data_IF_888430825078
#
_entry.id   IF_888430825078
#
_cell.length_a   1.000
_cell.length_b   1.000
_cell.length_c   1.000
_cell.angle_alpha   90.00
_cell.angle_beta   90.00
_cell.angle_gamma   90.00
#
_symmetry.space_group_name_H-M   'P 1'
#
loop_
_entity.id
_entity.type
_entity.pdbx_description
1 polymer ?
#
# COMPACT_ATOMS: atom_id res chain seq x y z
N UNK A 1 6.50 11.97 20.26
CA UNK A 1 6.59 10.99 21.08
C UNK A 1 5.28 10.39 21.84
N UNK A 2 4.39 11.25 22.17
CA UNK A 2 3.20 10.93 22.39
C UNK A 2 2.16 9.95 21.36
N UNK A 3 1.59 10.55 20.40
CA UNK A 3 1.80 10.00 19.34
C UNK A 3 1.81 8.63 19.00
N UNK A 4 3.22 8.35 19.04
CA UNK A 4 3.80 7.23 18.47
C UNK A 4 3.55 6.22 19.76
N UNK A 5 3.93 6.25 21.34
CA UNK A 5 3.22 5.36 21.78
C UNK A 5 1.71 4.82 22.08
N UNK A 6 0.78 5.82 21.76
CA UNK A 6 -0.32 5.94 21.57
C UNK A 6 -0.57 4.75 19.90
N UNK A 7 -0.02 4.81 19.10
CA UNK A 7 -0.04 3.89 17.95
C UNK A 7 0.20 2.77 18.32
N UNK A 8 1.20 2.16 18.77
CA UNK A 8 1.79 0.96 19.14
C UNK A 8 0.88 0.75 20.47
N UNK A 9 0.65 1.38 21.53
CA UNK A 9 -0.81 0.69 22.04
C UNK A 9 -2.22 0.50 21.44
N UNK A 10 -2.73 0.71 20.37
CA UNK A 10 -3.41 0.64 19.45
C UNK A 10 -3.51 -0.79 18.22
N UNK A 11 -1.98 -0.77 18.28
CA UNK A 11 -1.56 -1.66 16.99
C UNK A 11 -1.60 -3.23 17.95
N UNK A 12 -1.26 -2.90 19.29
CA UNK A 12 -0.92 -4.15 19.95
C UNK A 12 -2.16 -4.69 20.14
N UNK A 13 -3.38 -4.24 20.69
CA UNK A 13 -4.67 -4.03 21.04
C UNK A 13 -4.89 -5.04 19.56
N UNK A 14 -4.60 -4.37 18.69
CA UNK A 14 -5.36 -5.22 17.76
C UNK A 14 -5.07 -6.41 17.12
N UNK A 15 -3.48 -6.71 17.45
CA UNK A 15 -2.94 -8.15 17.88
C UNK A 15 -3.51 -9.15 18.42
N UNK A 16 -3.99 -8.52 19.69
CA UNK A 16 -4.63 -9.56 20.69
C UNK A 16 -6.07 -9.61 19.85
N UNK A 17 -6.56 -8.67 19.24
CA UNK A 17 -7.91 -8.73 19.37
C UNK A 17 -8.09 -10.01 17.87
N UNK A 18 -7.06 -9.86 16.78
CA UNK A 18 -7.08 -10.68 16.20
C UNK A 18 -6.62 -12.11 16.23
N UNK A 19 -5.86 -12.47 17.53
CA UNK A 19 -5.37 -13.90 18.06
C UNK A 19 -6.80 -14.06 18.67
N UNK A 20 -7.79 -13.36 19.35
CA UNK A 20 -8.93 -14.32 19.66
C UNK A 20 -9.84 -14.18 19.22
N UNK A 21 -9.73 -13.34 17.72
CA UNK A 21 -10.78 -14.31 16.65
C UNK A 21 -9.71 -14.95 15.82
N UNK A 22 -8.81 -15.73 16.25
CA UNK A 22 -8.40 -16.53 14.98
C UNK A 22 -7.66 -16.44 13.83
N UNK A 23 -7.55 -14.67 13.60
CA UNK A 23 -6.99 -14.26 12.22
C UNK A 23 -5.27 -14.67 12.10
N UNK A 24 -5.25 -14.44 11.18
CA UNK A 24 -3.55 -15.25 10.98
C UNK A 24 -2.51 -14.72 10.56
N UNK A 25 -3.18 -12.86 10.28
CA UNK A 25 -2.24 -11.33 10.50
C UNK A 25 -2.96 -10.49 10.73
N UNK A 26 -1.91 -9.02 11.19
CA UNK A 26 -2.84 -8.19 11.24
C UNK A 26 -1.72 -7.06 9.93
N UNK A 27 -2.11 -6.04 9.06
CA UNK A 27 -1.88 -5.56 7.87
C UNK A 27 -1.93 -3.83 8.87
N UNK A 28 -0.29 -3.17 8.83
CA UNK A 28 -0.20 -2.23 8.77
C UNK A 28 -0.23 -0.82 7.89
N UNK A 29 -0.77 0.17 8.55
CA UNK A 29 -0.26 1.19 7.78
C UNK A 29 0.46 1.93 8.42
N UNK A 30 2.01 2.12 8.32
CA UNK A 30 3.11 2.43 9.07
C UNK A 30 2.90 3.73 9.70
N UNK A 31 2.74 4.85 8.88
CA UNK A 31 2.80 6.07 9.41
C UNK A 31 2.64 7.07 8.33
N UNK A 32 3.08 8.62 8.64
CA UNK A 32 3.13 9.34 7.52
C UNK A 32 4.02 10.76 7.73
N UNK A 33 4.55 11.49 6.64
CA UNK A 33 5.30 12.72 7.04
C UNK A 33 4.49 13.82 6.77
N UNK A 34 4.26 14.04 8.45
CA UNK A 34 3.18 15.85 8.22
C UNK A 34 4.28 16.93 7.59
N UNK A 35 3.62 16.90 6.24
CA UNK A 35 3.95 18.28 5.78
C UNK A 35 2.95 18.95 4.85
N UNK A 36 3.05 20.05 3.81
CA UNK A 36 1.91 20.43 3.26
C UNK A 36 1.25 19.47 2.32
N UNK A 37 0.18 18.78 2.79
CA UNK A 37 -0.82 17.66 2.23
C UNK A 37 -1.30 18.76 1.44
N UNK A 38 -1.71 20.22 0.81
CA UNK A 38 -2.40 20.94 0.13
C UNK A 38 -1.77 20.68 -1.62
N UNK A 39 -0.68 20.22 -1.55
CA UNK A 39 0.09 19.93 -2.47
C UNK A 39 -0.33 18.40 -3.56
N UNK A 40 -0.36 17.71 -2.45
CA UNK A 40 -1.01 16.48 -3.03
C UNK A 40 -2.01 16.05 -3.28
N UNK A 41 -3.44 17.28 -2.89
CA UNK A 41 -4.70 18.03 -3.11
C UNK A 41 -4.54 18.54 -4.26
N UNK A 42 -3.41 19.29 -4.46
CA UNK A 42 -3.79 20.25 -6.18
C UNK A 42 -3.07 19.88 -6.57
N UNK A 43 -2.09 18.65 -6.47
CA UNK A 43 -1.70 17.76 -7.20
C UNK A 43 -2.70 17.01 -8.60
N UNK A 44 -3.50 16.13 -7.30
CA UNK A 44 -4.25 15.35 -8.10
C UNK A 44 -5.64 16.09 -8.59
N UNK A 45 -5.71 17.51 -8.62
CA UNK A 45 -7.10 17.76 -8.84
C UNK A 45 -6.59 18.54 -10.40
N UNK A 46 -5.03 18.79 -10.32
CA UNK A 46 -4.45 18.77 -11.42
C UNK A 46 -4.20 17.95 -12.80
N UNK A 47 -4.00 16.94 -12.24
CA UNK A 47 -4.18 15.60 -12.87
C UNK A 47 -5.70 15.04 -13.46
N UNK A 48 -6.77 15.65 -12.74
CA UNK A 48 -7.79 15.56 -13.25
C UNK A 48 -8.37 16.21 -14.33
N UNK A 49 -7.83 17.48 -14.03
CA UNK A 49 -7.78 18.58 -15.42
C UNK A 49 -6.90 18.33 -16.20
N UNK A 50 -6.47 16.96 -16.61
CA UNK A 50 -5.47 16.69 -17.81
C UNK A 50 -4.41 17.63 -17.83
N UNK A 51 -4.06 17.95 -17.00
CA UNK A 51 -2.48 19.06 -16.58
C UNK A 51 -0.96 18.06 -16.04
N UNK A 52 -1.07 16.90 -16.43
CA UNK A 52 -0.25 15.73 -16.39
C UNK A 52 1.02 16.11 -17.48
N UNK A 53 1.91 16.25 -16.98
CA UNK A 53 3.31 16.97 -17.72
C UNK A 53 3.39 18.24 -18.04
N UNK A 54 2.54 19.15 -17.68
CA UNK A 54 2.43 20.44 -18.00
C UNK A 54 3.20 21.27 -16.91
N UNK A 55 4.41 22.03 -17.73
CA UNK A 55 5.28 22.70 -16.52
C UNK A 55 4.99 23.42 -15.02
N UNK A 56 3.52 23.71 -14.67
CA UNK A 56 2.83 23.91 -13.69
C UNK A 56 2.60 22.96 -12.90
N UNK A 57 1.96 21.70 -13.62
CA UNK A 57 1.79 19.97 -12.80
C UNK A 57 3.65 19.86 -11.81
N UNK A 58 4.37 19.30 -13.01
CA UNK A 58 6.09 19.27 -12.67
C UNK A 58 6.56 20.41 -11.58
N UNK A 59 6.25 21.62 -11.71
CA UNK A 59 6.58 22.86 -10.33
C UNK A 59 5.83 22.09 -9.46
N UNK A 60 5.00 22.13 -9.10
CA UNK A 60 4.36 21.30 -8.03
C UNK A 60 4.76 19.96 -7.80
N UNK A 61 4.87 19.33 -8.59
CA UNK A 61 5.31 17.68 -7.93
C UNK A 61 6.93 18.02 -7.64
N UNK A 62 7.79 18.97 -8.00
CA UNK A 62 8.61 18.95 -7.90
C UNK A 62 9.12 19.38 -6.26
N UNK A 63 8.25 21.28 -6.17
CA UNK A 63 7.86 21.21 -4.86
C UNK A 63 7.72 20.38 -3.33
N UNK A 64 6.20 19.52 -3.99
CA UNK A 64 6.13 18.33 -2.95
C UNK A 64 7.11 17.23 -2.80
N UNK A 65 7.66 16.79 -3.83
CA UNK A 65 8.85 15.94 -3.81
C UNK A 65 9.91 16.62 -2.57
N UNK A 66 10.27 17.30 -3.01
CA UNK A 66 11.53 18.92 -2.07
C UNK A 66 10.90 18.62 -1.16
N UNK A 67 9.91 18.99 -0.27
CA UNK A 67 8.73 19.35 1.03
C UNK A 67 8.84 18.21 1.90
N UNK A 68 8.62 16.84 1.15
CA UNK A 68 8.76 15.63 2.28
C UNK A 68 9.85 14.98 2.14
N UNK A 69 11.05 15.00 1.10
CA UNK A 69 12.41 14.69 1.37
C UNK A 69 13.22 15.49 2.68
N UNK A 70 12.77 16.84 3.01
CA UNK A 70 13.38 17.68 4.21
C UNK A 70 12.81 17.02 5.40
N UNK A 71 11.39 16.14 5.27
CA UNK A 71 10.83 16.04 6.66
C UNK A 71 10.92 15.11 7.12
N UNK A 72 10.99 13.77 6.21
CA UNK A 72 10.70 12.47 6.08
C UNK A 72 11.81 11.69 7.30
N UNK A 73 13.06 12.02 7.49
CA UNK A 73 13.75 11.46 8.24
C UNK A 73 13.76 10.91 9.84
N UNK A 74 13.07 12.16 10.41
CA UNK A 74 12.76 12.08 11.90
C UNK A 74 10.77 11.38 11.98
N UNK A 75 10.45 11.27 10.97
CA UNK A 75 9.11 10.32 10.89
C UNK A 75 9.48 8.90 10.42
N UNK A 76 10.17 8.36 9.73
CA UNK A 76 10.98 7.34 9.12
C UNK A 76 11.36 6.79 10.32
N UNK A 77 12.14 7.17 11.00
CA UNK A 77 12.80 7.15 11.88
C UNK A 77 11.69 6.48 13.18
N UNK A 78 10.71 7.55 13.79
CA UNK A 78 9.67 7.24 14.26
C UNK A 78 9.28 5.61 14.32
N UNK A 79 9.12 5.51 12.84
CA UNK A 79 8.11 4.47 12.43
C UNK A 79 8.89 2.63 12.52
N UNK A 80 10.56 3.24 12.48
CA UNK A 80 10.81 1.70 12.55
C UNK A 80 11.01 1.54 14.03
N UNK A 81 11.05 2.55 14.76
CA UNK A 81 11.08 2.30 16.38
C UNK A 81 9.48 1.54 17.04
N UNK A 82 8.89 2.06 16.51
CA UNK A 82 7.58 1.81 16.11
C UNK A 82 7.09 0.20 16.06
N UNK A 83 7.55 0.26 14.56
CA UNK A 83 7.70 -1.27 14.12
C UNK A 83 8.74 -2.06 14.94
N UNK A 84 9.63 -2.07 15.69
CA UNK A 84 10.13 -2.98 16.18
C UNK A 84 9.73 -3.25 17.57
N UNK A 85 8.97 -2.26 18.28
CA UNK A 85 8.36 -2.79 19.54
C UNK A 85 6.96 -3.93 18.87
N UNK A 86 6.69 -3.50 17.62
CA UNK A 86 5.87 -4.43 17.39
C UNK A 86 6.15 -5.61 16.82
N UNK A 87 6.70 -5.79 16.30
CA UNK A 87 7.83 -6.89 15.72
C UNK A 87 7.81 -7.64 16.51
N UNK A 88 8.45 -7.21 18.27
CA UNK A 88 9.08 -8.19 19.23
C UNK A 88 7.64 -8.74 19.81
N UNK A 89 6.26 -8.09 20.02
CA UNK A 89 5.18 -8.22 20.35
C UNK A 89 4.60 -9.61 19.80
N UNK A 90 4.74 -9.15 18.29
CA UNK A 90 3.84 -9.87 17.43
C UNK A 90 4.41 -11.55 17.00
N UNK A 91 5.52 -11.73 17.33
CA UNK A 91 6.51 -12.69 17.66
C UNK A 91 6.22 -13.54 18.72
N UNK A 92 5.85 -12.71 19.74
CA UNK A 92 5.95 -13.32 20.87
C UNK A 92 4.13 -14.23 20.50
N UNK A 93 3.50 -13.61 20.17
CA UNK A 93 2.13 -13.93 20.23
C UNK A 93 1.71 -15.13 18.49
N UNK A 94 2.96 -15.09 17.69
CA UNK A 94 3.02 -15.91 16.52
C UNK A 94 1.93 -15.09 15.30
N UNK A 95 1.75 -13.72 15.57
CA UNK A 95 0.78 -13.15 14.69
C UNK A 95 1.96 -12.87 13.61
N UNK A 96 1.31 -12.76 12.33
CA UNK A 96 1.89 -12.47 11.27
C UNK A 96 1.56 -10.80 10.88
N UNK A 97 2.65 -9.91 10.21
CA UNK A 97 2.24 -8.83 9.98
C UNK A 97 2.52 -8.36 8.58
N UNK A 98 1.89 -7.33 8.13
CA UNK A 98 1.47 -7.38 6.48
C UNK A 98 2.10 -5.41 6.34
N UNK A 99 3.27 -4.87 5.94
CA UNK A 99 3.57 -3.26 5.74
C UNK A 99 2.42 -3.21 4.42
N UNK A 100 1.85 -1.87 4.30
CA UNK A 100 0.68 -1.80 3.49
C UNK A 100 1.76 -0.59 2.40
N UNK A 101 2.05 -0.52 1.38
CA UNK A 101 2.34 0.35 0.33
C UNK A 101 0.78 1.20 0.09
N UNK A 102 1.06 2.92 0.28
CA UNK A 102 0.32 3.60 0.62
C UNK A 102 -0.22 4.58 -0.38
N UNK A 103 -1.50 5.11 -0.60
CA UNK A 103 -2.34 5.53 -1.74
C UNK A 103 -1.19 7.68 -1.74
N UNK A 104 -0.93 8.03 -0.53
CA UNK A 104 -0.59 9.31 -0.64
C UNK A 104 0.81 9.59 -0.47
N UNK A 105 1.70 10.49 -1.85
CA UNK A 105 3.02 10.62 -1.36
C UNK A 105 3.69 11.10 0.31
N UNK A 106 2.95 11.78 0.78
CA UNK A 106 3.03 11.94 2.15
C UNK A 106 3.14 10.84 2.82
N UNK A 107 2.47 9.44 2.64
CA UNK A 107 2.43 8.31 3.70
C UNK A 107 3.64 7.52 3.46
N UNK A 108 4.24 6.51 4.86
CA UNK A 108 5.12 5.82 4.35
C UNK A 108 4.59 4.53 4.95
N UNK A 109 5.07 3.58 3.62
CA UNK A 109 6.47 3.71 3.26
C UNK A 109 6.33 4.56 1.90
N UNK A 110 7.24 5.18 0.88
CA UNK A 110 7.44 4.81 -0.82
C UNK A 110 8.38 3.44 -0.66
N UNK A 111 8.71 3.32 -2.46
CA UNK A 111 9.42 2.33 -2.82
C UNK A 111 10.93 1.86 -1.97
N UNK A 112 11.40 2.99 -1.98
CA UNK A 112 12.97 2.33 -0.71
C UNK A 112 12.99 3.00 0.70
N UNK A 113 11.95 3.05 1.20
CA UNK A 113 11.47 3.13 2.80
C UNK A 113 10.62 1.86 3.06
N UNK A 114 10.19 1.50 1.66
CA UNK A 114 9.97 0.04 2.05
C UNK A 114 10.66 -1.34 2.41
N UNK A 115 12.05 -1.19 2.02
CA UNK A 115 12.93 -2.13 2.37
C UNK A 115 13.39 -1.84 3.28
N UNK A 116 13.69 -0.39 3.65
CA UNK A 116 14.32 -0.30 5.00
C UNK A 116 13.39 -0.66 6.30
N UNK A 117 12.16 -0.94 6.03
CA UNK A 117 11.17 -1.29 7.08
C UNK A 117 11.05 -2.76 7.06
N UNK A 118 10.58 -3.62 5.93
CA UNK A 118 11.26 -5.22 5.50
C UNK A 118 12.96 -5.44 6.20
N UNK A 119 13.56 -4.78 6.10
CA UNK A 119 14.92 -5.28 6.71
C UNK A 119 14.78 -5.22 7.93
N UNK A 120 14.00 -4.93 8.96
CA UNK A 120 13.97 -5.06 10.25
C UNK A 120 13.45 -5.87 10.52
N UNK A 121 13.15 -7.32 9.69
CA UNK A 121 12.78 -8.65 9.92
C UNK A 121 12.98 -9.09 8.75
N UNK A 122 13.65 -10.28 8.82
CA UNK A 122 13.65 -11.32 7.78
C UNK A 122 12.71 -12.54 8.04
N UNK A 123 11.92 -13.00 8.82
CA UNK A 123 11.18 -13.51 8.86
C UNK A 123 10.00 -13.57 7.96
N UNK A 124 9.33 -14.79 7.94
CA UNK A 124 8.17 -15.00 6.31
C UNK A 124 6.85 -14.46 7.22
N UNK A 125 6.88 -14.34 8.37
CA UNK A 125 5.65 -14.15 9.10
C UNK A 125 5.66 -11.91 9.07
N UNK A 126 6.59 -11.56 8.64
CA UNK A 126 6.73 -10.01 8.19
C UNK A 126 7.12 -9.95 6.76
N UNK A 127 6.25 -8.78 6.25
CA UNK A 127 6.23 -8.92 4.85
C UNK A 127 5.12 -7.84 4.44
N UNK A 128 5.51 -7.49 2.97
CA UNK A 128 4.83 -6.62 2.38
C UNK A 128 3.45 -6.96 1.87
N UNK A 129 2.34 -6.28 2.49
CA UNK A 129 0.93 -6.14 2.18
C UNK A 129 0.82 -5.44 0.80
N UNK A 130 0.46 -6.06 -0.51
CA UNK A 130 0.73 -5.41 -1.40
C UNK A 130 -0.70 -4.73 -2.05
N UNK A 131 -0.99 -2.93 -2.33
CA UNK A 131 -2.04 -2.61 -2.79
C UNK A 131 -1.68 -2.16 -4.05
N UNK A 132 -2.40 -2.60 -5.18
CA UNK A 132 -2.34 -2.57 -6.39
C UNK A 132 -2.56 -1.31 -6.60
N UNK A 133 -3.78 -0.52 -6.45
CA UNK A 133 -4.72 0.88 -6.38
C UNK A 133 -3.86 2.10 -5.87
N UNK A 134 -3.02 1.92 -4.92
CA UNK A 134 -2.07 2.46 -4.60
C UNK A 134 -1.13 2.52 -5.50
N UNK A 135 -0.24 1.51 -5.53
CA UNK A 135 0.78 1.22 -6.68
C UNK A 135 0.69 2.03 -8.06
N UNK A 136 -0.66 1.65 -8.83
CA UNK A 136 -1.01 2.24 -9.74
C UNK A 136 -1.66 3.83 -9.54
N UNK A 137 -2.01 4.55 -8.65
CA UNK A 137 -2.58 5.90 -8.49
C UNK A 137 -0.66 6.93 -8.29
N UNK A 138 -0.16 6.46 -7.09
CA UNK A 138 1.28 6.95 -8.00
C UNK A 138 2.19 6.83 -8.77
N UNK A 139 1.70 5.87 -9.58
CA UNK A 139 2.44 5.83 -10.74
C UNK A 139 1.79 6.67 -11.81
N UNK A 140 0.53 7.05 -12.30
CA UNK A 140 -0.19 7.31 -12.84
C UNK A 140 -0.04 9.25 -12.73
N UNK A 141 0.29 9.52 -11.37
CA UNK A 141 0.73 10.54 -11.01
C UNK A 141 2.05 11.03 -11.42
N UNK A 142 2.91 10.31 -11.83
CA UNK A 142 4.57 9.80 -12.35
C UNK A 142 5.43 10.32 -10.52
N UNK A 143 5.05 9.48 -9.85
CA UNK A 143 5.52 9.85 -8.32
C UNK A 143 6.21 8.66 -7.98
N UNK A 144 6.05 7.00 -8.59
CA UNK A 144 6.74 5.48 -8.10
C UNK A 144 6.46 5.30 -9.52
N UNK A 145 6.31 4.48 -9.53
CA UNK A 145 6.97 3.17 -10.28
C UNK A 145 5.98 1.73 -9.93
N UNK A 146 5.08 1.36 -10.90
CA UNK A 146 3.94 0.56 -10.36
C UNK A 146 5.13 -0.91 -10.21
N UNK A 147 5.82 -1.58 -11.31
CA UNK A 147 6.27 -2.44 -11.50
C UNK A 147 7.46 -2.73 -10.53
N UNK A 148 8.29 -1.73 -10.40
CA UNK A 148 9.34 -1.76 -9.34
C UNK A 148 9.17 -2.10 -7.58
N UNK A 149 7.43 -2.26 -7.46
CA UNK A 149 6.71 -2.59 -6.01
C UNK A 149 7.31 -3.89 -6.08
N UNK A 150 6.63 -4.49 -7.49
CA UNK A 150 6.76 -6.13 -7.47
C UNK A 150 8.07 -6.73 -7.76
N UNK A 151 8.86 -5.79 -8.81
CA UNK A 151 10.57 -6.34 -8.88
C UNK A 151 10.89 -6.67 -7.54
N UNK A 152 10.75 -5.26 -7.00
CA UNK A 152 11.69 -5.54 -5.46
C UNK A 152 11.49 -6.73 -4.09
N UNK A 153 10.03 -6.02 -4.29
CA UNK A 153 9.45 -6.90 -3.06
C UNK A 153 8.26 -8.14 -3.01
N UNK A 154 8.15 -8.39 -4.40
CA UNK A 154 6.93 -9.25 -5.17
C UNK A 154 7.33 -10.99 -4.04
N UNK A 155 8.46 -11.49 -3.65
CA UNK A 155 8.66 -12.32 -3.11
C UNK A 155 8.46 -12.31 -1.55
N UNK A 156 8.53 -10.99 -0.84
CA UNK A 156 7.90 -10.42 0.62
C UNK A 156 6.59 -10.33 0.56
N UNK A 157 5.74 -10.57 -0.39
CA UNK A 157 4.36 -10.46 -0.92
C UNK A 157 3.51 -11.11 0.36
N UNK A 158 3.17 -11.67 1.74
CA UNK A 158 1.97 -11.81 2.13
C UNK A 158 0.83 -11.85 2.16
N UNK A 159 0.06 -10.73 1.76
CA UNK A 159 -0.85 -10.49 1.10
C UNK A 159 -1.09 -9.31 0.32
N UNK A 160 -2.55 -9.12 -0.61
CA UNK A 160 -2.81 -8.49 -1.42
C UNK A 160 -4.50 -7.46 -1.41
N UNK A 161 -3.95 -6.66 -1.58
CA UNK A 161 -5.07 -6.01 -1.88
C UNK A 161 -5.77 -5.74 -3.64
N UNK A 162 -7.02 -5.97 -3.75
CA UNK A 162 -7.18 -6.15 -5.53
C UNK A 162 -8.31 -5.59 -5.75
N UNK A 163 -8.08 -4.58 -6.69
CA UNK A 163 -8.92 -3.63 -7.01
C UNK A 163 -8.51 -3.24 -8.39
N UNK A 164 -9.33 -2.38 -8.92
CA UNK A 164 -8.30 -1.55 -10.35
C UNK A 164 -8.75 0.05 -9.95
N UNK A 165 -7.89 0.75 -10.55
CA UNK A 165 -7.99 2.30 -11.09
C UNK A 165 -8.05 3.12 -12.06
N UNK A 166 -8.85 3.75 -12.36
CA UNK A 166 -9.38 4.37 -13.37
C UNK A 166 -8.68 5.79 -13.11
N UNK A 167 -7.49 5.91 -13.84
CA UNK A 167 -6.49 7.57 -13.54
C UNK A 167 -6.32 7.20 -12.54
N UNK A 168 -6.92 8.15 -11.60
CA UNK A 168 -5.96 8.25 -9.85
C UNK A 168 -7.54 7.61 -9.01
N UNK A 169 -8.69 7.12 -9.30
CA UNK A 169 -10.15 7.00 -8.76
C UNK A 169 -9.52 5.51 -8.20
N UNK A 170 -9.55 5.19 -6.81
CA UNK A 170 -9.38 4.30 -6.73
C UNK A 170 -10.41 3.41 -6.48
N UNK A 171 -10.28 2.05 -5.99
CA UNK A 171 -11.13 1.08 -5.78
C UNK A 171 -12.56 0.94 -6.85
N UNK A 172 -11.99 0.39 -8.01
CA UNK A 172 -12.97 0.26 -9.27
C UNK A 172 -12.62 -0.77 -9.39
N UNK A 173 -13.98 -1.85 -9.53
CA UNK A 173 -14.01 -3.27 -9.73
C UNK A 173 -12.95 -3.94 -10.96
N UNK A 174 -12.02 -5.08 -10.77
CA UNK A 174 -11.25 -5.38 -11.90
C UNK A 174 -11.49 -5.68 -13.34
N UNK A 175 -11.09 -4.88 -13.88
CA UNK A 175 -11.28 -4.39 -15.36
C UNK A 175 -12.24 -3.04 -15.82
N UNK A 176 -12.40 -2.53 -14.67
CA UNK A 176 -12.83 -1.15 -14.85
C UNK A 176 -12.23 -0.21 -14.90
N UNK A 177 -11.12 -0.30 -14.71
CA UNK A 177 -9.45 1.16 -14.41
C UNK A 177 -8.63 0.48 -15.75
N UNK A 178 -7.20 0.71 -14.90
CA UNK A 178 -6.46 1.07 -16.15
C UNK A 178 -5.14 -0.04 -15.26
N UNK A 179 -5.21 -0.86 -14.41
CA UNK A 179 -4.04 -1.45 -13.93
C UNK A 179 -4.01 -2.84 -15.14
N UNK A 180 -2.36 -2.71 -14.90
CA UNK A 180 -2.33 -4.58 -15.66
C UNK A 180 -1.88 -5.17 -14.93
N UNK A 181 -3.27 -6.15 -15.36
CA UNK A 181 -3.09 -7.46 -14.36
C UNK A 181 -2.25 -8.15 -14.57
N UNK A 182 -1.81 -8.62 -16.35
CA UNK A 182 -0.74 -9.41 -16.35
C UNK A 182 0.56 -9.36 -16.36
N UNK A 183 0.66 -7.83 -15.95
CA UNK A 183 1.89 -7.39 -15.40
C UNK A 183 1.71 -7.94 -14.02
N UNK A 184 0.79 -7.82 -13.43
CA UNK A 184 1.06 -8.18 -11.57
C UNK A 184 0.98 -9.32 -11.32
N UNK A 185 -0.02 -10.21 -12.09
CA UNK A 185 0.21 -12.02 -12.22
C UNK A 185 1.33 -12.42 -12.27
N UNK A 186 2.53 -12.19 -12.92
CA UNK A 186 4.04 -12.24 -12.74
C UNK A 186 5.05 -12.66 -11.62
N UNK A 187 4.45 -11.59 -10.51
CA UNK A 187 4.98 -11.44 -9.74
C UNK A 187 4.19 -11.84 -7.63
N UNK A 188 2.70 -12.24 -7.65
CA UNK A 188 1.94 -12.47 -6.90
C UNK A 188 2.32 -13.95 -6.65
N UNK A 189 2.89 -14.32 -5.57
CA UNK A 189 2.79 -15.36 -4.89
C UNK A 189 1.80 -16.34 -4.75
N UNK A 190 1.97 -17.32 -4.70
CA UNK A 190 0.55 -18.55 -4.97
C UNK A 190 -0.10 -18.53 -2.96
N UNK A 191 1.26 -18.09 -2.02
CA UNK A 191 0.91 -18.45 -0.47
C UNK A 191 -0.03 -17.17 -0.51
N UNK A 192 -0.15 -15.88 -1.43
CA UNK A 192 -0.11 -14.74 -0.48
C UNK A 192 -1.61 -14.74 -0.71
N UNK A 193 -2.49 -14.17 0.91
CA UNK A 193 -3.85 -13.85 1.18
C UNK A 193 -4.22 -12.84 0.32
N UNK A 194 -5.34 -13.07 -0.78
CA UNK A 194 -5.95 -12.07 -1.49
C UNK A 194 -7.46 -11.68 -0.93
N UNK A 195 -7.47 -10.34 -1.67
CA UNK A 195 -8.68 -9.72 -0.70
C UNK A 195 -9.29 -8.60 -1.82
N UNK A 196 -10.31 -8.47 -1.86
CA UNK A 196 -11.05 -7.74 -3.08
C UNK A 196 -11.34 -6.32 -2.21
N UNK A 197 -10.81 -5.29 -2.38
CA UNK A 197 -11.01 -3.68 -2.47
C UNK A 197 -11.70 -2.77 -3.48
N UNK A 198 -12.90 -3.33 -3.18
CA UNK A 198 -13.85 -2.32 -4.22
C UNK A 198 -14.85 -1.43 -3.77
N UNK A 199 -14.87 -0.22 -4.12
CA UNK A 199 -16.13 0.80 -3.37
C UNK A 199 -17.28 0.39 -3.27
N UNK A 200 -18.36 0.86 -2.58
CA UNK A 200 -19.17 0.36 -2.13
C UNK A 200 -20.48 0.47 -3.34
N UNK A 201 -20.05 1.16 -4.06
CA UNK A 201 -20.62 1.23 -5.32
C UNK A 201 -20.71 0.12 -6.73
N UNK A 202 -19.86 -0.97 -6.07
CA UNK A 202 -19.71 -2.12 -6.95
C UNK A 202 -21.41 -3.18 -7.12
N UNK A 203 -21.21 -3.60 -8.30
CA UNK A 203 -22.56 -3.86 -8.09
C UNK A 203 -22.22 -5.76 -8.31
N UNK A 204 -23.09 -6.78 -8.02
CA UNK A 204 -22.71 -7.40 -8.07
C UNK A 204 -22.43 -8.69 -9.27
N UNK A 205 -22.75 -8.05 -10.04
CA UNK A 205 -21.89 -8.48 -11.79
C UNK A 205 -20.83 -8.16 -11.77
N UNK A 206 -20.22 -6.76 -11.23
CA UNK A 206 -19.11 -6.40 -11.93
C UNK A 206 -18.20 -7.29 -10.72
N UNK A 207 -18.55 -7.65 -9.73
CA UNK A 207 -17.57 -8.41 -8.83
C UNK A 207 -17.69 -9.76 -9.36
N UNK A 208 -18.57 -10.34 -9.59
CA UNK A 208 -18.65 -11.35 -10.46
C UNK A 208 -17.60 -11.37 -11.90
N UNK A 209 -17.54 -10.65 -12.75
CA UNK A 209 -16.87 -10.71 -13.70
C UNK A 209 -15.87 -9.94 -13.18
N UNK A 210 -14.86 -9.13 -12.17
CA UNK A 210 -13.88 -8.75 -12.15
C UNK A 210 -12.94 -9.94 -11.09
N UNK A 211 -14.05 -10.57 -10.64
CA UNK A 211 -13.38 -12.13 -9.78
C UNK A 211 -13.02 -13.10 -11.29
N UNK A 212 -14.01 -13.30 -12.23
CA UNK A 212 -13.47 -13.87 -13.36
C UNK A 212 -12.04 -13.43 -14.11
N UNK A 213 -11.81 -12.07 -14.33
CA UNK A 213 -10.87 -11.94 -14.95
C UNK A 213 -10.02 -11.87 -14.03
N UNK A 214 -9.59 -11.69 -12.66
CA UNK A 214 -8.76 -11.98 -11.97
C UNK A 214 -8.01 -13.37 -11.71
N UNK A 215 -8.98 -14.26 -11.85
CA UNK A 215 -8.94 -15.59 -12.00
C UNK A 215 -8.12 -16.18 -13.27
N UNK A 216 -8.75 -15.30 -14.86
CA UNK A 216 -8.19 -15.33 -15.86
C UNK A 216 -6.61 -15.34 -16.66
N UNK A 217 -6.29 -13.71 -15.51
CA UNK A 217 -5.20 -13.48 -15.54
C UNK A 217 -4.17 -14.33 -14.37
N UNK A 218 -4.51 -15.11 -13.73
CA UNK A 218 -3.90 -15.93 -12.99
C UNK A 218 -3.50 -15.40 -11.62
N UNK A 219 -4.46 -14.49 -11.26
CA UNK A 219 -4.32 -13.33 -9.75
C UNK A 219 -4.58 -14.86 -8.72
N UNK A 220 -5.86 -15.03 -9.16
CA UNK A 220 -6.88 -15.59 -8.61
C UNK A 220 -7.38 -17.29 -8.64
N UNK A 221 -6.62 -18.13 -8.08
CA UNK A 221 -7.42 -19.49 -8.35
C UNK A 221 -8.27 -19.96 -7.86
N UNK A 222 -9.29 -20.92 -8.67
CA UNK A 222 -10.65 -21.13 -8.64
C UNK A 222 -9.94 -22.41 -7.23
N UNK A 223 -10.96 -22.36 -6.23
CA UNK A 223 -10.79 -23.38 -5.63
C UNK A 223 -11.59 -24.39 -5.50
#
# INVERSE_FOLDING_TARGET
>A
ETNRKKGVDVTLRTIDLAVKLGASSVILHPGQVNGDRSMDKRLRAMYDQGLFGSQKYEDLKNAMVADRKSKVGPHLEAVKRSLLEIIEYAKSVKMSIGLENRYRYYDIPLIDEMGLLLDLCDEPWYGFQYDMGHAQTLSALGLEDHEEWLKRYGKRIVAIHMHDVKGITDHQTPGHGDIDFEMVAKYIPEYAYRTLEVGPQATQQELIDGTELLVTKGIVKRL
#
